data_IF_798887552419
#
_entry.id   IF_798887552419
#
_cell.length_a   1.000
_cell.length_b   1.000
_cell.length_c   1.000
_cell.angle_alpha   90.00
_cell.angle_beta   90.00
_cell.angle_gamma   90.00
#
_symmetry.space_group_name_H-M   'P 1'
#
loop_
_entity.id
_entity.type
_entity.pdbx_description
1 polymer ?
#
# COMPACT_ATOMS: atom_id res chain seq x y z
N UNK A 1 -1.60 -18.35 -2.48
CA UNK A 1 -0.27 -17.82 -1.53
C UNK A 1 -0.31 -18.86 -0.13
N UNK A 2 -0.05 -18.89 0.80
CA UNK A 2 -0.17 -19.63 1.89
C UNK A 2 -0.82 -18.59 2.73
N UNK A 3 -2.19 -19.55 3.75
CA UNK A 3 -2.75 -18.63 4.49
C UNK A 3 -2.69 -18.13 5.61
N UNK A 4 -1.28 -18.50 5.88
CA UNK A 4 -0.76 -17.78 7.15
C UNK A 4 -0.07 -16.18 6.68
N UNK A 5 -0.05 -16.11 5.16
CA UNK A 5 0.44 -15.05 4.79
C UNK A 5 -0.63 -13.06 5.01
N UNK A 6 0.74 -12.35 5.40
CA UNK A 6 0.46 -11.28 5.85
C UNK A 6 0.50 -10.13 4.44
N UNK A 7 -0.83 -9.70 4.51
CA UNK A 7 -0.92 -8.37 3.61
C UNK A 7 -0.90 -7.11 4.53
N UNK A 8 0.25 -6.62 4.16
CA UNK A 8 -0.06 -4.93 4.90
C UNK A 8 -0.59 -4.08 3.87
N UNK A 9 -1.17 -3.16 3.36
CA UNK A 9 -1.49 -1.99 2.69
C UNK A 9 -1.37 -0.32 3.57
N UNK A 10 -0.61 0.46 2.82
CA UNK A 10 -0.51 1.30 3.65
C UNK A 10 -0.40 2.66 2.13
N UNK A 11 -1.41 3.73 3.32
CA UNK A 11 -1.18 5.30 2.52
C UNK A 11 0.05 6.23 3.04
N UNK A 12 0.69 6.61 1.52
CA UNK A 12 1.85 7.20 2.34
C UNK A 12 1.98 8.95 1.72
N UNK A 13 2.31 9.34 2.47
CA UNK A 13 2.65 11.16 1.74
C UNK A 13 4.17 10.84 1.52
N UNK A 14 4.48 11.25 -0.23
CA UNK A 14 5.60 11.16 -1.30
C UNK A 14 5.96 12.26 -1.49
N UNK A 15 5.39 13.41 -1.15
CA UNK A 15 5.99 14.77 -1.71
C UNK A 15 7.08 14.93 -1.78
N UNK A 16 7.69 14.55 -0.64
CA UNK A 16 9.25 14.42 -0.38
C UNK A 16 10.07 13.68 -1.05
N UNK A 17 10.77 13.89 -2.17
CA UNK A 17 11.99 13.25 -2.76
C UNK A 17 13.01 12.46 -1.82
N UNK A 18 13.74 13.47 -1.34
CA UNK A 18 15.03 13.33 -0.33
C UNK A 18 14.03 13.20 1.31
N UNK A 19 12.99 12.25 1.82
CA UNK A 19 13.16 12.30 2.84
C UNK A 19 11.98 10.99 2.73
N UNK A 20 11.95 9.91 3.95
CA UNK A 20 10.93 8.82 4.22
C UNK A 20 9.60 9.47 3.58
N UNK A 21 9.02 8.24 3.17
CA UNK A 21 7.47 8.63 3.35
C UNK A 21 6.80 8.50 4.27
N UNK A 22 6.03 9.46 4.46
CA UNK A 22 4.89 9.87 5.97
C UNK A 22 4.19 8.25 5.95
N UNK A 23 3.97 7.45 6.31
CA UNK A 23 2.64 6.53 6.84
C UNK A 23 1.37 7.33 7.32
N UNK A 24 0.35 7.48 6.76
CA UNK A 24 -0.96 8.10 6.77
C UNK A 24 -1.74 7.41 7.61
N UNK A 25 -1.73 6.13 7.33
CA UNK A 25 -2.74 5.04 7.01
C UNK A 25 -2.14 3.71 7.05
N UNK A 26 -2.41 2.77 7.88
CA UNK A 26 -2.15 1.41 7.38
C UNK A 26 -3.22 0.40 7.82
N UNK A 27 -3.41 -0.61 7.01
CA UNK A 27 -4.23 -1.65 7.03
C UNK A 27 -3.34 -3.34 6.92
N UNK A 28 -3.43 -4.23 7.47
CA UNK A 28 -2.84 -5.42 7.63
C UNK A 28 -3.93 -6.48 8.09
N UNK A 29 -3.92 -7.05 7.20
CA UNK A 29 -4.95 -8.60 6.93
C UNK A 29 -4.43 -10.05 6.46
N UNK A 30 -4.24 -11.23 7.30
CA UNK A 30 -4.06 -12.46 6.38
C UNK A 30 -4.87 -12.95 5.51
N UNK A 31 -4.28 -13.27 4.96
CA UNK A 31 -4.58 -13.59 3.58
C UNK A 31 -5.51 -14.89 3.55
N UNK A 32 -5.68 -15.63 4.54
CA UNK A 32 -6.66 -17.09 4.42
C UNK A 32 -6.88 -17.70 3.23
N UNK A 33 -8.23 -17.87 2.71
CA UNK A 33 -8.40 -18.43 1.50
C UNK A 33 -8.53 -16.82 0.42
N UNK A 34 -8.59 -16.43 0.92
CA UNK A 34 -8.87 -15.17 -0.23
C UNK A 34 -8.26 -15.59 -1.46
N UNK A 35 -8.55 -15.20 -2.64
CA UNK A 35 -7.83 -15.17 -3.86
C UNK A 35 -7.63 -13.96 -4.41
N UNK A 36 -6.42 -13.51 -4.86
CA UNK A 36 -5.92 -12.44 -5.67
C UNK A 36 -7.15 -12.10 -7.36
N UNK A 37 -7.61 -10.92 -7.44
CA UNK A 37 -7.05 -9.86 -6.41
C UNK A 37 -7.84 -9.57 -4.94
N UNK A 38 -7.39 -9.13 -3.86
CA UNK A 38 -7.54 -9.52 -2.52
C UNK A 38 -7.86 -7.63 -2.19
N UNK A 39 -9.86 -7.32 -2.09
CA UNK A 39 -10.13 -6.25 -1.73
C UNK A 39 -9.34 -5.84 0.07
N UNK A 40 -9.37 -4.39 -0.23
CA UNK A 40 -8.59 -3.61 0.38
C UNK A 40 -9.23 -2.66 1.03
N UNK A 41 -8.98 -2.07 2.05
CA UNK A 41 -10.35 -0.44 2.67
C UNK A 41 -9.00 -0.12 3.48
N UNK A 42 -8.70 1.22 3.03
CA UNK A 42 -7.48 1.74 3.99
C UNK A 42 -8.61 3.41 4.29
N UNK A 43 -8.96 3.34 5.81
CA UNK A 43 -9.27 4.54 6.72
C UNK A 43 -8.34 5.81 6.96
N UNK A 44 -8.44 6.57 6.39
CA UNK A 44 -7.41 8.17 6.52
C UNK A 44 -8.43 9.15 7.26
N UNK A 45 -7.66 10.25 7.93
CA UNK A 45 -7.92 11.42 8.16
C UNK A 45 -7.84 12.46 7.15
N UNK A 46 -8.88 12.79 6.50
CA UNK A 46 -9.03 13.84 5.64
C UNK A 46 -8.34 15.21 6.13
N UNK A 47 -8.10 15.02 7.21
CA UNK A 47 -7.52 16.80 7.97
C UNK A 47 -6.50 16.68 7.50
N UNK A 48 -5.26 15.42 7.05
CA UNK A 48 -3.65 14.89 6.80
C UNK A 48 -4.27 14.92 5.51
N UNK A 49 -4.69 15.56 4.78
CA UNK A 49 -4.77 15.28 3.28
C UNK A 49 -4.17 17.24 2.66
N UNK A 50 -3.31 17.14 2.14
CA UNK A 50 -2.22 18.67 1.58
C UNK A 50 -2.92 18.89 0.16
N UNK A 51 -3.90 19.35 -0.47
CA UNK A 51 -3.87 19.33 -1.82
C UNK A 51 -2.54 19.17 -2.99
N UNK A 52 -1.62 20.04 -2.23
CA UNK A 52 -0.23 20.25 -3.25
C UNK A 52 0.39 18.88 -2.65
N UNK A 53 -0.07 18.31 -2.18
CA UNK A 53 1.51 17.24 -1.36
C UNK A 53 1.06 16.09 -2.53
N UNK A 54 1.51 14.70 -2.71
CA UNK A 54 1.65 13.21 -3.58
C UNK A 54 1.31 12.95 -2.62
N UNK A 55 0.29 11.12 -2.80
CA UNK A 55 0.03 10.38 -2.04
C UNK A 55 0.35 9.10 -2.87
N UNK A 56 0.54 8.15 -2.06
CA UNK A 56 0.46 6.86 -2.53
C UNK A 56 0.30 5.72 -1.85
N UNK A 57 -0.06 4.89 -2.63
CA UNK A 57 -0.27 3.10 -1.41
C UNK A 57 0.41 2.24 -1.61
N UNK A 58 0.66 1.66 -0.95
CA UNK A 58 1.78 0.65 -1.50
C UNK A 58 1.05 -0.51 -0.59
N UNK A 59 1.83 -1.66 -0.65
CA UNK A 59 1.69 -2.52 -0.41
C UNK A 59 2.61 -3.96 -0.16
N UNK A 60 2.64 -4.71 0.68
CA UNK A 60 3.61 -5.73 1.19
C UNK A 60 2.96 -7.14 1.44
N UNK A 61 3.61 -8.47 1.06
CA UNK A 61 3.36 -9.34 1.71
C UNK A 61 4.69 -10.19 2.45
N UNK A 62 3.73 -10.48 3.44
CA UNK A 62 4.97 -11.16 4.26
C UNK A 62 4.48 -12.80 4.52
N UNK A 63 5.29 -13.69 4.29
CA UNK A 63 5.10 -15.41 3.91
C UNK A 63 6.26 -15.66 5.06
N UNK A 64 5.73 -16.77 6.30
CA UNK A 64 6.81 -17.03 7.07
C UNK A 64 7.52 -16.22 7.81
N UNK A 65 7.01 -14.75 7.99
CA UNK A 65 8.14 -13.95 8.69
C UNK A 65 8.71 -13.07 8.09
N UNK A 66 8.60 -13.71 6.55
CA UNK A 66 10.02 -12.84 5.09
C UNK A 66 8.84 -11.87 4.28
N UNK A 67 9.65 -10.83 3.99
CA UNK A 67 8.87 -10.14 2.85
C UNK A 67 9.45 -10.75 1.75
N UNK A 68 7.72 -11.11 1.01
CA UNK A 68 8.11 -11.97 -0.01
C UNK A 68 7.85 -11.03 -1.38
N UNK A 69 6.87 -10.18 -1.26
CA UNK A 69 6.10 -9.49 -1.94
C UNK A 69 6.19 -7.95 -1.43
N UNK A 70 6.79 -7.06 -2.54
CA UNK A 70 6.63 -5.54 -2.50
C UNK A 70 5.72 -4.94 -3.68
N UNK A 71 5.31 -4.11 -3.30
CA UNK A 71 5.20 -2.64 -4.29
C UNK A 71 6.43 -2.08 -4.64
N UNK A 72 6.50 -2.29 -6.21
CA UNK A 72 8.04 -2.08 -7.15
C UNK A 72 7.87 -0.38 -7.62
N UNK A 73 6.45 -0.30 -8.24
CA UNK A 73 5.98 0.66 -8.82
C UNK A 73 5.04 1.64 -7.24
N UNK A 74 5.24 3.01 -8.13
CA UNK A 74 4.13 3.83 -7.65
C UNK A 74 2.67 3.94 -7.99
N UNK A 75 2.11 4.23 -7.07
CA UNK A 75 0.37 4.07 -7.14
C UNK A 75 -0.29 5.21 -6.38
N UNK A 76 -0.03 6.44 -7.56
CA UNK A 76 -0.70 7.57 -6.94
C UNK A 76 -2.43 7.54 -6.56
N UNK A 77 -3.08 8.18 -5.90
CA UNK A 77 -4.52 8.28 -5.23
C UNK A 77 -4.37 9.46 -4.73
N UNK A 78 -6.03 9.83 -4.11
CA UNK A 78 -6.35 11.21 -3.66
C UNK A 78 -5.70 12.78 -4.55
N UNK A 79 -5.01 13.04 -4.66
CA UNK A 79 -4.96 14.48 -5.27
C UNK A 79 -4.10 14.39 -6.85
N UNK A 80 -3.74 15.46 -7.20
CA UNK A 80 -3.22 15.85 -8.46
C UNK A 80 -4.35 14.86 -9.40
N UNK A 81 -5.74 14.97 -9.45
CA UNK A 81 -6.51 14.32 -9.89
C UNK A 81 -6.12 12.74 -10.39
N UNK A 82 -5.85 11.96 -9.33
CA UNK A 82 -5.33 10.49 -9.38
C UNK A 82 -6.92 10.11 -8.16
N UNK A 83 -7.77 8.93 -8.81
CA UNK A 83 -8.51 8.37 -8.12
C UNK A 83 -8.37 7.91 -6.50
N UNK A 84 -8.98 7.66 -6.09
CA UNK A 84 -9.38 7.27 -4.18
C UNK A 84 -9.16 5.87 -4.42
N UNK A 85 -9.82 4.78 -5.67
CA UNK A 85 -9.67 3.68 -5.91
C UNK A 85 -8.66 3.11 -6.61
N UNK A 86 -7.92 2.10 -6.73
CA UNK A 86 -6.40 2.03 -7.25
C UNK A 86 -6.20 -0.11 -7.08
N UNK A 87 -5.62 -0.52 -7.99
CA UNK A 87 -5.62 -2.09 -8.43
C UNK A 87 -4.13 -1.50 -7.72
N UNK A 88 -3.14 -2.21 -6.92
CA UNK A 88 -2.24 -2.57 -6.50
C UNK A 88 -1.15 -3.65 -6.73
N UNK A 89 -0.48 -3.70 -7.39
CA UNK A 89 0.37 -4.80 -8.27
C UNK A 89 1.60 -4.88 -6.89
N UNK A 90 2.09 -6.05 -6.35
CA UNK A 90 3.06 -6.21 -5.89
C UNK A 90 3.88 -6.95 -6.21
N UNK A 91 5.58 -7.13 -6.50
CA UNK A 91 6.25 -8.07 -7.15
C UNK A 91 7.22 -8.88 -6.07
N UNK A 92 7.96 -10.03 -6.49
CA UNK A 92 8.43 -10.75 -5.80
C UNK A 92 9.86 -9.85 -5.21
N UNK A 93 10.16 -9.83 -3.92
CA UNK A 93 11.27 -9.56 -3.89
C UNK A 93 12.63 -10.52 -4.44
N UNK A 94 13.04 -9.37 -5.34
CA UNK A 94 14.99 -9.84 -5.71
C UNK A 94 15.89 -9.76 -5.17
N UNK A 95 16.02 -11.25 -4.44
CA UNK A 95 17.52 -11.27 -3.96
C UNK A 95 18.84 -10.81 -4.26
#
# INVERSE_FOLDING_TARGET
MPPSAILEVTLVDVSRADAPAITLASQGAIFGDRQVPIPFELVYDPGQIAPRSSYAVQARIIVEGQLRFITTTRFPVITQGNPTEVEVRVDLVSQ
#
